data_IF_063124765739
#
_entry.id   IF_063124765739
#
_cell.length_a   1.000
_cell.length_b   1.000
_cell.length_c   1.000
_cell.angle_alpha   90.00
_cell.angle_beta   90.00
_cell.angle_gamma   90.00
#
_symmetry.space_group_name_H-M   'P 1'
#
loop_
_entity.id
_entity.type
_entity.pdbx_description
1 polymer ?
#
# COMPACT_ATOMS: atom_id res chain seq x y z
N UNK A 1 8.94 -10.44 -8.67
CA UNK A 1 9.41 -10.12 -7.11
C UNK A 1 9.06 -8.64 -6.94
N UNK A 2 8.63 -8.31 -5.60
CA UNK A 2 8.21 -7.11 -5.01
C UNK A 2 9.43 -6.48 -4.17
N UNK A 3 9.98 -5.20 -4.67
CA UNK A 3 10.74 -4.43 -3.54
C UNK A 3 10.10 -3.72 -2.56
N UNK A 4 10.76 -4.39 -1.15
CA UNK A 4 10.26 -4.03 0.26
C UNK A 4 11.12 -3.65 1.24
N UNK A 5 11.28 -2.45 1.68
CA UNK A 5 11.87 -2.20 2.51
C UNK A 5 11.46 -2.19 4.16
N UNK A 6 10.25 -2.58 4.77
CA UNK A 6 9.96 -2.90 5.82
C UNK A 6 8.59 -3.67 5.91
N UNK A 7 8.34 -4.51 6.85
CA UNK A 7 7.23 -4.96 7.06
C UNK A 7 7.26 -4.83 8.90
N UNK A 8 6.06 -3.92 9.45
CA UNK A 8 5.51 -3.68 10.54
C UNK A 8 4.06 -4.00 10.97
N UNK A 9 4.16 -4.13 12.29
CA UNK A 9 2.81 -3.80 12.79
C UNK A 9 2.80 -2.33 12.91
N UNK A 10 1.87 -1.28 12.61
CA UNK A 10 1.39 0.20 12.55
C UNK A 10 -0.45 -0.12 13.10
N UNK A 11 -0.45 1.30 13.72
CA UNK A 11 -1.87 1.34 14.18
C UNK A 11 -2.27 2.81 13.21
N UNK A 12 -1.16 2.84 13.22
CA UNK A 12 -1.38 4.29 12.58
C UNK A 12 -1.93 4.41 10.85
N UNK A 13 -1.62 3.39 10.30
CA UNK A 13 -1.37 3.71 8.81
C UNK A 13 -2.76 2.91 8.23
N UNK A 14 -3.93 2.73 8.97
CA UNK A 14 -5.12 2.46 8.77
C UNK A 14 -6.23 3.11 9.51
N UNK A 15 -7.37 3.58 9.27
CA UNK A 15 -7.86 4.53 10.23
C UNK A 15 -9.17 3.87 11.51
N UNK A 16 -8.75 2.38 11.35
CA UNK A 16 -10.00 2.10 12.16
C UNK A 16 -9.29 1.03 12.69
N UNK A 17 -8.39 -0.07 12.17
CA UNK A 17 -7.92 -1.51 12.75
C UNK A 17 -6.22 -1.52 12.73
N UNK A 18 -5.94 -2.06 13.55
CA UNK A 18 -4.85 -2.74 14.14
C UNK A 18 -4.53 -3.31 12.38
N UNK A 19 -2.98 -2.50 11.77
CA UNK A 19 -2.82 -3.05 10.59
C UNK A 19 -1.42 -4.00 10.52
N UNK A 20 -0.61 -4.50 9.95
CA UNK A 20 -0.23 -4.88 9.18
C UNK A 20 0.84 -3.84 8.17
N UNK A 21 1.95 -2.43 8.10
CA UNK A 21 2.37 -2.17 6.93
C UNK A 21 2.89 -2.76 6.30
N UNK A 22 3.18 -2.89 4.94
CA UNK A 22 4.13 -3.27 3.45
C UNK A 22 4.34 -2.25 2.86
N UNK A 23 5.85 -1.83 3.26
CA UNK A 23 6.73 -0.30 2.41
C UNK A 23 6.79 -1.07 1.70
N UNK A 24 6.79 -0.83 0.30
CA UNK A 24 7.38 -1.21 -0.81
C UNK A 24 8.13 -0.30 -1.19
N UNK A 25 9.29 -0.16 -2.11
CA UNK A 25 10.10 0.09 -2.61
C UNK A 25 10.28 0.97 -4.06
N UNK A 26 10.53 1.54 -4.56
CA UNK A 26 10.63 2.71 -5.88
C UNK A 26 9.23 2.98 -5.74
N UNK A 27 8.85 4.34 -6.34
CA UNK A 27 8.55 5.50 -6.80
C UNK A 27 8.56 6.21 -8.22
N UNK A 28 7.61 5.96 -8.82
CA UNK A 28 7.19 6.63 -10.17
C UNK A 28 6.96 8.00 -10.26
N UNK A 29 6.72 8.46 -9.03
CA UNK A 29 6.46 9.78 -8.60
C UNK A 29 7.49 10.81 -8.98
N UNK A 30 7.48 11.78 -9.72
CA UNK A 30 8.11 12.54 -10.29
C UNK A 30 7.24 14.08 -10.66
N UNK A 31 7.97 15.02 -10.31
CA UNK A 31 7.28 16.32 -10.86
C UNK A 31 7.86 16.56 -12.43
N UNK A 32 7.70 17.74 -12.50
CA UNK A 32 7.81 18.46 -14.02
C UNK A 32 9.11 18.54 -14.21
N UNK A 33 10.09 18.77 -12.94
CA UNK A 33 11.29 18.76 -12.77
C UNK A 33 12.09 17.39 -12.96
N UNK A 34 11.47 16.32 -12.54
CA UNK A 34 12.08 14.91 -12.09
C UNK A 34 12.64 14.89 -10.91
N UNK A 35 11.69 15.56 -9.66
CA UNK A 35 11.95 15.42 -8.70
C UNK A 35 11.10 14.40 -8.05
N UNK A 36 11.59 13.78 -6.78
CA UNK A 36 10.09 13.39 -5.58
C UNK A 36 9.38 14.38 -4.88
N UNK A 37 8.36 13.87 -4.62
CA UNK A 37 7.63 14.99 -3.76
C UNK A 37 8.38 15.76 -2.81
N UNK A 38 8.09 16.78 -2.49
CA UNK A 38 8.77 17.62 -1.57
C UNK A 38 8.44 17.05 0.01
N UNK A 39 8.89 16.73 1.18
CA UNK A 39 8.79 16.89 2.37
C UNK A 39 8.45 15.24 1.92
N UNK A 40 8.25 14.40 1.39
CA UNK A 40 7.94 12.94 1.20
C UNK A 40 8.38 12.29 2.93
N UNK A 41 7.43 11.61 2.80
CA UNK A 41 7.09 10.64 4.65
C UNK A 41 7.95 9.70 4.13
N UNK A 42 8.47 8.63 3.01
CA UNK A 42 9.12 7.66 3.09
C UNK A 42 10.45 7.98 1.69
N UNK A 43 10.98 8.95 1.80
CA UNK A 43 12.38 9.08 1.12
C UNK A 43 13.08 7.95 0.50
N UNK A 44 13.17 7.30 2.03
CA UNK A 44 14.04 6.18 1.90
C UNK A 44 13.55 4.66 1.11
N UNK A 45 12.16 5.28 0.26
CA UNK A 45 11.29 4.23 -0.15
C UNK A 45 11.70 4.61 -1.83
N UNK A 46 12.52 5.60 -1.95
CA UNK A 46 12.41 6.18 -3.73
C UNK A 46 12.73 5.06 -4.73
N UNK A 47 13.69 4.54 -4.72
CA UNK A 47 14.77 3.86 -5.45
C UNK A 47 14.32 2.14 -5.00
N UNK A 48 14.78 1.61 -5.98
CA UNK A 48 14.60 0.23 -5.89
C UNK A 48 16.38 -0.65 -5.63
N UNK A 49 15.81 -1.44 -4.80
CA UNK A 49 17.52 -2.03 -4.57
C UNK A 49 17.42 -3.33 -4.29
N UNK A 50 17.92 -4.12 -5.12
CA UNK A 50 17.72 -5.37 -5.58
C UNK A 50 17.87 -6.35 -4.24
N UNK A 51 18.89 -6.00 -3.09
CA UNK A 51 18.92 -6.73 -1.68
C UNK A 51 17.37 -6.48 -0.94
N UNK A 52 16.40 -6.17 -1.22
CA UNK A 52 15.35 -5.89 -1.09
C UNK A 52 14.22 -6.36 -1.38
N UNK A 53 14.45 -7.28 -2.70
CA UNK A 53 13.47 -8.04 -3.27
C UNK A 53 13.03 -8.95 -2.82
N UNK A 54 11.95 -9.58 -2.82
CA UNK A 54 11.16 -10.63 -2.11
C UNK A 54 10.12 -11.16 -2.72
N UNK A 55 9.59 -12.68 -2.81
CA UNK A 55 8.99 -12.94 -3.87
C UNK A 55 7.51 -12.70 -2.49
N UNK A 56 6.42 -13.05 -3.63
CA UNK A 56 5.44 -12.56 -3.34
C UNK A 56 4.72 -13.71 -1.76
N UNK A 57 5.18 -15.14 -1.95
CA UNK A 57 5.41 -15.52 -1.37
C UNK A 57 5.93 -15.92 0.45
N UNK A 58 7.15 -15.35 0.65
CA UNK A 58 8.06 -14.79 1.40
C UNK A 58 7.43 -13.38 2.08
N UNK A 59 6.87 -12.46 1.25
CA UNK A 59 6.11 -10.92 1.51
C UNK A 59 5.35 -12.09 2.56
N UNK A 60 4.02 -12.77 1.70
CA UNK A 60 3.13 -13.42 2.43
C UNK A 60 3.67 -14.36 3.87
N UNK A 61 4.31 -14.79 3.88
CA UNK A 61 5.10 -15.66 5.15
C UNK A 61 4.96 -14.62 5.76
N UNK A 62 5.31 -13.70 5.97
CA UNK A 62 5.94 -12.61 7.05
C UNK A 62 4.64 -11.68 7.39
N UNK A 63 4.04 -11.61 6.60
CA UNK A 63 2.48 -10.83 6.48
C UNK A 63 1.66 -11.54 7.09
N UNK A 64 1.34 -12.99 6.93
CA UNK A 64 0.76 -13.68 7.34
C UNK A 64 1.17 -14.33 8.99
N UNK A 65 2.25 -14.53 9.27
CA UNK A 65 2.63 -14.46 10.78
C UNK A 65 2.23 -13.13 11.62
N UNK A 66 2.25 -11.90 10.96
CA UNK A 66 2.00 -11.03 12.13
C UNK A 66 0.54 -10.95 11.85
N UNK A 67 -0.45 -11.17 10.74
CA UNK A 67 -1.93 -11.22 11.19
C UNK A 67 -2.56 -11.78 11.65
N UNK A 68 -1.40 -13.29 12.39
CA UNK A 68 -2.22 -14.40 13.04
C UNK A 68 -1.90 -13.90 14.20
N UNK A 69 -1.22 -13.22 15.13
CA UNK A 69 -0.45 -12.40 15.76
C UNK A 69 -1.72 -11.49 16.75
N UNK A 70 -2.19 -10.54 15.58
CA UNK A 70 -2.85 -9.21 15.85
C UNK A 70 -4.24 -10.25 15.94
N UNK A 71 -4.89 -11.17 15.64
CA UNK A 71 -6.13 -11.91 15.25
C UNK A 71 -6.52 -12.77 16.75
N UNK A 72 -5.40 -12.81 17.39
CA UNK A 72 -5.36 -13.20 19.06
C UNK A 72 -6.08 -12.51 19.74
N UNK A 73 -5.83 -10.99 19.21
CA UNK A 73 -6.41 -10.18 20.63
C UNK A 73 -7.30 -9.58 19.31
N UNK A 74 -7.55 -9.12 18.31
CA UNK A 74 -8.53 -8.57 17.44
C UNK A 74 -9.05 -9.64 16.99
N UNK A 75 -10.48 -9.58 16.30
CA UNK A 75 -11.68 -9.74 15.65
C UNK A 75 -11.14 -9.43 13.76
N UNK A 76 -10.59 -8.33 13.72
CA UNK A 76 -10.12 -7.72 12.61
C UNK A 76 -8.86 -6.88 12.68
N UNK A 77 -8.09 -7.03 11.56
CA UNK A 77 -7.07 -6.28 11.16
C UNK A 77 -6.93 -6.01 10.19
N UNK A 78 -6.20 -5.20 9.57
CA UNK A 78 -5.72 -4.62 8.48
C UNK A 78 -4.59 -4.73 7.35
N UNK A 79 -4.35 -4.79 6.56
CA UNK A 79 -3.17 -4.87 5.61
C UNK A 79 -3.15 -3.22 5.09
N UNK A 80 -2.01 -2.52 5.37
CA UNK A 80 -1.73 -1.21 4.15
C UNK A 80 -0.87 -1.73 3.28
N UNK A 81 -1.02 -1.51 2.15
CA UNK A 81 0.21 -1.46 1.09
C UNK A 81 0.44 -0.08 0.79
N UNK A 82 1.83 0.22 1.92
CA UNK A 82 2.43 1.59 1.22
C UNK A 82 3.71 1.62 0.85
N UNK A 83 4.45 2.66 1.12
CA UNK A 83 5.97 3.29 1.12
C UNK A 83 6.61 4.24 0.18
N UNK A 84 6.98 3.48 -0.73
CA UNK A 84 7.39 4.13 -2.51
C UNK A 84 5.75 3.99 -3.01
N UNK A 85 5.56 3.25 -4.16
CA UNK A 85 4.42 2.95 -4.65
C UNK A 85 4.62 1.57 -5.05
N UNK A 86 3.05 0.72 -3.98
CA UNK A 86 3.00 -0.09 -4.47
C UNK A 86 2.50 -0.80 -6.45
N UNK A 87 1.92 0.09 -6.42
CA UNK A 87 1.21 -0.01 -8.04
C UNK A 87 2.31 0.30 -8.84
N UNK A 88 4.02 0.44 -8.25
CA UNK A 88 5.01 0.63 -9.16
C UNK A 88 5.16 -0.57 -10.59
N UNK A 89 5.96 -0.60 -11.49
CA UNK A 89 5.74 -1.37 -12.63
C UNK A 89 6.34 -2.78 -11.87
N UNK A 90 7.50 -2.46 -11.14
CA UNK A 90 8.62 -3.48 -10.40
C UNK A 90 7.55 -4.54 -9.10
N UNK A 91 6.21 -3.77 -9.21
CA UNK A 91 5.41 -4.37 -7.56
C UNK A 91 3.94 -4.57 -8.02
N UNK A 92 3.60 -4.35 -8.94
CA UNK A 92 2.04 -4.62 -9.17
C UNK A 92 1.65 -6.04 -9.23
N UNK A 93 2.42 -6.85 -10.21
CA UNK A 93 2.02 -8.12 -10.32
C UNK A 93 2.41 -8.80 -8.89
N UNK A 94 3.31 -8.87 -7.85
CA UNK A 94 3.66 -9.42 -6.65
C UNK A 94 1.91 -8.68 -5.69
N UNK A 95 1.84 -7.71 -6.11
CA UNK A 95 0.81 -6.96 -5.26
C UNK A 95 -0.62 -7.63 -5.16
N UNK A 96 -0.70 -8.15 -6.55
CA UNK A 96 -1.78 -8.81 -7.07
C UNK A 96 -1.94 -10.20 -6.85
N UNK A 97 -0.70 -10.84 -6.77
CA UNK A 97 -0.77 -12.09 -5.87
C UNK A 97 -0.47 -12.05 -4.42
N UNK A 98 0.14 -11.34 -3.92
CA UNK A 98 -0.16 -11.15 -2.64
C UNK A 98 -1.01 -10.96 -1.71
N UNK A 99 -2.56 -9.71 -2.45
CA UNK A 99 -3.57 -9.50 -1.90
C UNK A 99 -4.30 -10.68 -2.24
N UNK A 100 -4.52 -11.32 -3.29
CA UNK A 100 -5.39 -12.36 -3.53
C UNK A 100 -5.40 -13.57 -2.75
N UNK A 101 -4.08 -13.90 -1.90
CA UNK A 101 -3.47 -14.66 -1.91
C UNK A 101 -4.11 -14.48 0.30
N UNK A 102 -4.24 -13.28 0.25
CA UNK A 102 -4.24 -12.68 1.93
C UNK A 102 -6.23 -12.61 2.11
N UNK A 103 -6.69 -12.93 0.59
CA UNK A 103 -7.95 -12.49 0.49
C UNK A 103 -8.32 -14.32 0.77
N UNK A 104 -7.75 -15.15 0.04
CA UNK A 104 -8.24 -16.33 0.34
C UNK A 104 -8.00 -16.79 1.30
N UNK A 105 -6.98 -17.14 2.20
CA UNK A 105 -6.67 -16.95 3.51
C UNK A 105 -7.73 -16.58 4.49
N UNK A 106 -7.48 -15.46 4.47
CA UNK A 106 -8.30 -14.79 5.47
C UNK A 106 -9.98 -13.96 5.22
N UNK A 107 -10.18 -14.06 4.29
CA UNK A 107 -11.55 -13.46 3.50
C UNK A 107 -12.07 -12.22 3.92
N UNK A 108 -12.71 -11.95 5.55
CA UNK A 108 -13.52 -10.18 5.49
C UNK A 108 -12.95 -10.30 6.78
N UNK A 109 -11.95 -11.53 7.60
CA UNK A 109 -10.91 -10.88 9.09
C UNK A 109 -10.02 -9.85 8.81
N UNK A 110 -9.31 -9.59 7.22
CA UNK A 110 -8.75 -8.83 6.65
C UNK A 110 -8.50 -7.91 6.10
N UNK A 111 -8.84 -6.88 6.19
CA UNK A 111 -9.46 -5.21 5.11
C UNK A 111 -7.83 -4.66 4.67
N UNK A 112 -7.99 -4.99 3.51
CA UNK A 112 -6.88 -4.94 2.72
C UNK A 112 -6.58 -2.88 1.96
N UNK A 113 -5.70 -2.23 2.12
CA UNK A 113 -5.98 -0.89 2.39
C UNK A 113 -4.37 -0.59 1.23
N UNK A 114 -4.97 -0.04 -0.26
CA UNK A 114 -3.81 0.74 -0.95
C UNK A 114 -3.75 2.09 -0.80
N UNK A 115 -2.45 2.68 -0.25
CA UNK A 115 -1.77 3.68 -0.74
C UNK A 115 -1.26 3.75 -2.23
N UNK A 116 -1.55 4.71 -3.30
CA UNK A 116 -1.04 5.25 -4.34
C UNK A 116 -0.85 6.59 -4.53
N UNK A 117 -0.30 7.63 -5.14
CA UNK A 117 0.05 8.39 -5.63
C UNK A 117 -1.28 8.84 -6.32
N UNK A 118 -1.54 7.76 -7.74
CA UNK A 118 -2.50 7.93 -8.65
C UNK A 118 -3.77 8.12 -8.36
N UNK A 119 -4.42 9.04 -8.60
CA UNK A 119 -5.80 9.38 -8.56
C UNK A 119 -6.73 7.79 -9.46
N UNK A 120 -7.86 7.98 -9.17
CA UNK A 120 -8.86 6.85 -9.78
C UNK A 120 -8.88 7.62 -11.27
N UNK A 121 -8.51 8.40 -12.10
CA UNK A 121 -8.52 8.69 -13.22
C UNK A 121 -7.22 8.33 -13.62
N UNK A 122 -6.08 8.68 -12.99
CA UNK A 122 -4.96 7.84 -13.69
C UNK A 122 -4.70 6.33 -13.24
N UNK A 123 -5.33 5.45 -12.58
CA UNK A 123 -5.85 4.12 -12.47
C UNK A 123 -6.12 3.95 -14.16
N UNK A 124 -7.50 4.69 -14.48
CA UNK A 124 -7.74 4.15 -15.39
C UNK A 124 -7.10 4.59 -16.83
N UNK A 125 -6.92 5.41 -16.77
CA UNK A 125 -5.37 5.79 -18.27
C UNK A 125 -4.44 5.16 -18.09
N UNK A 126 -3.90 4.43 -17.42
CA UNK A 126 -2.88 3.21 -16.99
C UNK A 126 -3.24 2.15 -16.97
N UNK A 127 -4.96 1.36 -17.19
CA UNK A 127 -5.14 0.06 -17.29
C UNK A 127 -4.93 -0.40 -16.03
N UNK A 128 -5.03 -0.06 -14.73
CA UNK A 128 -4.34 -0.94 -13.23
C UNK A 128 -5.34 -1.58 -12.81
N UNK A 129 -6.90 -1.32 -13.15
CA UNK A 129 -7.65 -2.05 -12.13
C UNK A 129 -7.61 -3.17 -12.05
N UNK A 130 -6.99 -4.15 -12.46
CA UNK A 130 -6.81 -5.59 -12.66
C UNK A 130 -5.97 -6.04 -11.12
N UNK A 131 -5.21 -4.90 -10.66
CA UNK A 131 -4.32 -5.42 -9.47
C UNK A 131 -5.64 -4.40 -8.36
N UNK A 132 -6.21 -4.30 -8.61
CA UNK A 132 -6.94 -3.77 -7.28
C UNK A 132 -8.45 -4.86 -6.65
N UNK A 133 -8.41 -5.97 -7.94
CA UNK A 133 -8.95 -7.09 -7.44
C UNK A 133 -9.51 -7.72 -6.28
N UNK A 134 -8.27 -7.70 -5.63
CA UNK A 134 -8.51 -7.69 -4.17
C UNK A 134 -8.44 -7.06 -2.72
N UNK A 135 -8.39 -5.89 -2.96
CA UNK A 135 -8.10 -4.52 -2.18
C UNK A 135 -9.60 -4.53 -1.91
N UNK A 136 -9.70 -3.77 -0.96
CA UNK A 136 -11.15 -2.99 -0.15
C UNK A 136 -10.98 -1.75 -0.25
N UNK A 137 -10.08 -1.12 0.07
CA UNK A 137 -10.36 -0.17 0.30
C UNK A 137 -8.64 0.90 -0.21
N UNK A 138 -9.01 2.05 -0.65
CA UNK A 138 -7.79 2.91 -1.48
C UNK A 138 -7.80 4.48 -0.37
N UNK A 139 -6.81 4.63 -0.37
CA UNK A 139 -6.07 5.63 -0.27
C UNK A 139 -5.20 6.34 -1.44
N UNK A 140 -6.20 7.17 -1.88
CA UNK A 140 -5.75 7.94 -3.87
C UNK A 140 -5.35 9.17 -3.58
N UNK A 141 -4.21 9.44 -4.58
CA UNK A 141 -3.64 10.62 -4.53
C UNK A 141 -2.66 11.45 -4.17
N UNK A 142 -1.47 12.00 -4.90
CA UNK A 142 -0.21 12.70 -4.04
C UNK A 142 -0.09 13.39 -2.63
N UNK A 143 0.75 13.02 -1.74
CA UNK A 143 0.73 13.63 -0.74
C UNK A 143 1.05 15.24 -1.21
N UNK A 144 0.72 15.90 -0.73
CA UNK A 144 1.04 17.78 -1.10
C UNK A 144 1.44 18.25 0.56
N UNK A 145 3.09 18.62 0.56
CA UNK A 145 3.14 19.00 2.11
C UNK A 145 2.63 20.55 2.34
N UNK A 146 1.79 21.23 1.76
CA UNK A 146 1.25 22.13 1.84
C UNK A 146 -0.50 22.32 1.61
N UNK A 147 -0.66 20.85 1.80
CA UNK A 147 -2.25 20.28 2.16
C UNK A 147 -2.05 19.21 3.17
N UNK A 148 -0.82 19.13 3.71
CA UNK A 148 -0.79 18.26 4.89
C UNK A 148 -1.78 18.57 5.95
N UNK A 149 -2.52 17.62 6.54
CA UNK A 149 -3.03 17.53 7.78
C UNK A 149 -2.76 16.25 8.52
N UNK A 150 -2.87 16.76 10.03
CA UNK A 150 -2.17 15.98 10.94
C UNK A 150 -3.17 14.88 11.49
N UNK A 151 -3.35 14.06 10.44
CA UNK A 151 -4.20 12.59 10.46
C UNK A 151 -4.59 12.19 9.77
N UNK A 152 -5.90 11.23 9.34
CA UNK A 152 -5.73 10.66 7.81
C UNK A 152 -7.16 10.73 7.08
N UNK A 153 -6.77 11.05 5.25
CA UNK A 153 -5.69 10.95 5.27
C UNK A 153 -4.33 11.87 5.32
N UNK A 154 -3.07 11.75 5.26
CA UNK A 154 -1.94 12.52 5.73
C UNK A 154 -2.28 14.21 4.66
N UNK A 155 -2.94 14.19 3.69
CA UNK A 155 -2.97 14.97 2.75
C UNK A 155 -4.68 15.68 2.43
N UNK A 156 -4.83 16.60 2.43
CA UNK A 156 -6.06 16.96 2.44
C UNK A 156 -6.78 16.52 0.90
N UNK A 157 -5.54 16.45 -0.68
CA UNK A 157 -6.29 16.45 -1.37
C UNK A 157 -6.00 14.77 -2.06
N UNK A 158 -6.04 14.03 -0.90
CA UNK A 158 -6.15 12.56 -0.79
C UNK A 158 -7.58 11.97 -0.96
N UNK A 159 -7.60 10.89 -1.43
CA UNK A 159 -9.30 10.19 -1.51
C UNK A 159 -9.14 9.16 -0.93
N UNK A 160 -9.82 8.51 0.53
CA UNK A 160 -9.88 7.64 0.97
C UNK A 160 -11.36 6.90 0.80
N UNK A 161 -11.92 5.89 0.29
CA UNK A 161 -12.72 5.27 -0.18
C UNK A 161 -12.83 3.63 -0.05
N UNK A 162 -14.14 2.96 -0.58
CA UNK A 162 -14.47 1.63 -0.76
C UNK A 162 -13.80 1.37 -2.27
N UNK A 163 -13.32 0.43 -2.46
CA UNK A 163 -12.91 0.38 -3.68
C UNK A 163 -13.92 -0.13 -4.29
N UNK A 164 -14.07 0.81 -5.74
CA UNK A 164 -15.72 0.75 -6.58
C UNK A 164 -15.19 0.10 -7.95
N UNK A 165 -13.64 -0.19 -8.20
CA UNK A 165 -13.25 -0.92 -9.68
C UNK A 165 -13.75 -2.53 -9.62
N UNK A 166 -14.36 -3.18 -8.57
CA UNK A 166 -14.80 -4.61 -8.61
C UNK A 166 -15.89 -4.81 -9.67
#
# INVERSE_FOLDING_TARGET
MAFINRITCNFSDHPKYPCVSVYFQGCDKKDFTGQFCQQCHNPDTWESECMFSLSSEDIYKIVSAKINTLLLAYNYCAVSLVGGEPLHASNRDDVLKLTKLLKETYKNKVVILLYSWRTEQDIKDQHLEEYLSYIDELCLGEYMHSKHVGGFPASSNQKYSQNMFL
#
